data_IF_560016410423
#
_entry.id   IF_560016410423
#
_cell.length_a   1.000
_cell.length_b   1.000
_cell.length_c   1.000
_cell.angle_alpha   90.00
_cell.angle_beta   90.00
_cell.angle_gamma   90.00
#
_symmetry.space_group_name_H-M   'P 1'
#
loop_
_entity.id
_entity.type
_entity.pdbx_description
1 polymer ?
#
# COMPACT_ATOMS: atom_id res chain seq x y z
N UNK A 1 0.92 -3.80 -22.89
CA UNK A 1 2.52 -3.92 -21.95
C UNK A 1 1.49 -3.98 -20.37
N UNK A 2 2.06 -4.36 -19.54
CA UNK A 2 1.44 -4.04 -17.95
C UNK A 2 1.77 -3.24 -17.71
N UNK A 3 1.13 -2.55 -17.25
CA UNK A 3 1.41 -0.83 -16.25
C UNK A 3 2.12 -1.26 -14.69
N UNK A 4 2.61 -0.77 -14.37
CA UNK A 4 2.73 -0.72 -12.89
C UNK A 4 2.60 -0.12 -11.84
N UNK A 5 1.83 -0.39 -10.94
CA UNK A 5 1.51 0.68 -9.58
C UNK A 5 2.10 0.34 -8.41
N UNK A 6 3.27 1.46 -8.65
CA UNK A 6 4.40 1.58 -6.82
C UNK A 6 3.62 1.81 -6.24
N UNK A 7 2.85 1.83 -5.04
CA UNK A 7 2.50 2.10 -3.50
C UNK A 7 3.53 2.39 -2.41
N UNK A 8 3.63 3.75 -1.83
CA UNK A 8 4.64 3.79 -0.89
C UNK A 8 3.55 4.60 0.16
N UNK A 9 3.50 3.78 1.19
CA UNK A 9 2.77 3.99 2.26
C UNK A 9 3.62 5.50 3.39
N UNK A 10 3.08 6.28 3.93
CA UNK A 10 3.15 7.80 4.46
C UNK A 10 3.08 7.35 5.89
N UNK A 11 4.11 8.30 6.59
CA UNK A 11 3.63 8.75 8.18
C UNK A 11 2.61 9.51 8.65
N UNK A 12 1.32 9.56 8.73
CA UNK A 12 0.96 10.95 8.99
C UNK A 12 -0.23 11.26 7.65
N UNK A 13 -1.30 11.94 8.65
CA UNK A 13 -2.13 12.53 7.49
C UNK A 13 -1.39 14.19 6.89
N UNK A 14 -1.45 13.94 5.71
CA UNK A 14 -1.32 15.16 5.05
C UNK A 14 0.03 15.51 5.16
N UNK A 15 0.67 14.74 4.89
CA UNK A 15 2.32 14.02 4.48
C UNK A 15 1.79 14.39 3.10
N UNK A 16 3.49 14.52 1.84
CA UNK A 16 3.52 13.92 0.62
C UNK A 16 3.71 12.58 0.45
N UNK A 17 3.57 11.87 -0.24
CA UNK A 17 3.91 10.08 -0.50
C UNK A 17 5.40 10.44 -0.62
N UNK A 18 5.98 9.59 0.37
CA UNK A 18 7.06 9.02 0.66
C UNK A 18 8.03 10.22 1.66
N UNK A 19 7.54 11.16 2.03
CA UNK A 19 8.52 12.45 2.89
C UNK A 19 8.97 11.61 4.13
N UNK A 20 8.13 11.09 4.56
CA UNK A 20 8.33 10.34 5.80
C UNK A 20 7.73 9.09 5.73
N UNK A 21 8.39 7.60 5.81
CA UNK A 21 8.11 6.51 5.50
C UNK A 21 6.98 6.21 6.79
N UNK A 22 6.14 5.29 6.88
CA UNK A 22 5.78 4.43 8.14
C UNK A 22 6.77 3.60 8.31
N UNK A 23 6.69 3.34 9.83
CA UNK A 23 7.78 2.27 10.55
C UNK A 23 7.08 1.15 10.09
N UNK A 24 7.85 0.37 9.99
CA UNK A 24 7.90 -1.36 10.21
C UNK A 24 8.57 -1.93 10.75
N UNK A 25 8.20 -1.44 11.98
CA UNK A 25 8.59 -2.09 13.51
C UNK A 25 7.97 -3.90 14.06
N UNK A 26 8.59 -4.69 14.74
CA UNK A 26 7.83 -6.12 15.43
C UNK A 26 6.32 -5.38 16.08
N UNK A 27 6.58 -4.42 16.75
CA UNK A 27 5.54 -3.87 17.47
C UNK A 27 4.37 -2.81 16.53
N UNK A 28 5.00 -2.33 15.30
CA UNK A 28 4.43 -1.15 14.58
C UNK A 28 4.73 -1.35 13.03
N UNK A 29 3.89 -1.98 12.21
CA UNK A 29 4.54 -2.29 11.00
C UNK A 29 3.03 -1.65 10.10
N UNK A 30 2.88 -1.63 8.64
CA UNK A 30 2.06 -2.16 7.52
C UNK A 30 1.74 -3.60 7.16
N UNK A 31 0.62 -3.74 7.94
CA UNK A 31 0.56 -5.51 7.82
C UNK A 31 0.76 -6.03 5.85
N UNK A 32 -0.55 -5.14 5.72
CA UNK A 32 -0.89 -5.52 3.94
C UNK A 32 -1.53 -3.97 3.66
N UNK A 33 -1.13 -4.13 2.01
CA UNK A 33 -1.53 -3.00 1.18
C UNK A 33 -2.50 -3.67 0.27
N UNK A 34 -3.65 -3.06 -0.09
CA UNK A 34 -4.67 -3.65 -0.69
C UNK A 34 -4.68 -2.70 -2.40
N UNK A 35 -4.70 -3.06 -3.99
CA UNK A 35 -5.07 -2.44 -4.82
C UNK A 35 -6.26 -2.54 -5.28
N UNK A 36 -7.35 -2.21 -5.38
CA UNK A 36 -8.99 -2.02 -6.16
C UNK A 36 -8.91 -1.81 -6.84
N UNK A 37 -9.02 -2.75 -8.11
CA UNK A 37 -9.58 -2.14 -9.58
C UNK A 37 -10.62 -2.18 -10.27
N UNK A 38 -10.89 -2.41 -11.41
CA UNK A 38 -11.99 -2.52 -11.83
C UNK A 38 -12.25 -3.71 -12.42
N UNK A 39 -11.48 -4.46 -12.14
CA UNK A 39 -11.31 -6.02 -12.54
C UNK A 39 -11.37 -6.77 -11.53
N UNK A 40 -11.08 -5.94 -10.41
CA UNK A 40 -10.76 -7.46 -8.73
C UNK A 40 -9.89 -6.59 -8.16
N UNK A 41 -9.07 -7.10 -6.85
CA UNK A 41 -8.57 -6.37 -5.61
C UNK A 41 -7.38 -7.36 -5.77
N UNK A 42 -6.26 -6.92 -5.66
CA UNK A 42 -4.95 -7.46 -5.28
C UNK A 42 -4.25 -7.39 -3.65
N UNK A 43 -3.86 -8.05 -3.12
CA UNK A 43 -3.38 -7.63 -1.89
C UNK A 43 -2.29 -8.82 -1.67
N UNK A 44 -1.12 -7.67 -1.05
CA UNK A 44 -0.02 -7.89 -0.69
C UNK A 44 0.52 -7.90 0.54
N UNK A 45 0.64 -8.70 1.86
CA UNK A 45 1.34 -8.96 2.93
C UNK A 45 2.32 -8.59 3.09
N UNK A 46 2.60 -7.94 3.89
CA UNK A 46 4.11 -7.39 4.59
C UNK A 46 4.59 -7.55 6.13
N UNK A 47 5.67 -7.61 6.29
CA UNK A 47 6.39 -8.67 7.02
C UNK A 47 7.08 -6.81 8.03
N UNK A 48 7.40 -7.13 8.99
CA UNK A 48 8.27 -6.33 9.82
C UNK A 48 9.56 -5.83 9.49
N UNK A 49 10.41 -5.19 9.08
CA UNK A 49 11.54 -4.75 8.39
C UNK A 49 11.39 -5.04 6.89
N UNK A 50 10.56 -4.85 6.50
CA UNK A 50 10.33 -4.49 4.86
C UNK A 50 10.00 -3.33 4.68
N UNK A 51 9.80 -2.86 3.61
CA UNK A 51 9.84 -0.92 3.28
C UNK A 51 7.91 -1.11 2.91
N UNK A 52 7.52 0.12 3.85
CA UNK A 52 6.10 -0.14 3.57
C UNK A 52 5.74 0.17 2.32
N UNK A 53 5.79 -0.51 1.05
CA UNK A 53 5.44 -0.11 -0.22
C UNK A 53 5.74 -1.43 -1.28
N UNK A 54 4.75 -1.41 -1.77
CA UNK A 54 4.65 -2.70 -2.80
C UNK A 54 4.12 -1.89 -3.96
N UNK A 55 4.32 -3.12 -5.18
CA UNK A 55 4.63 -3.00 -6.50
C UNK A 55 2.94 -3.92 -6.90
N UNK A 56 1.99 -2.97 -7.83
CA UNK A 56 1.19 -4.14 -8.42
C UNK A 56 1.42 -4.08 -10.24
N UNK A 57 1.29 -5.07 -10.17
CA UNK A 57 1.29 -5.14 -12.22
C UNK A 57 -0.35 -5.60 -12.82
N UNK A 58 -0.70 -4.53 -13.34
CA UNK A 58 -2.08 -4.00 -14.01
C UNK A 58 -2.15 -5.11 -15.32
N UNK A 59 -3.15 -5.52 -15.44
CA UNK A 59 -3.71 -6.24 -16.89
C UNK A 59 -4.68 -4.99 -17.78
N UNK A 60 -3.55 -4.94 -19.12
CA UNK A 60 -4.06 -4.42 -20.14
C UNK A 60 -5.47 -3.68 -19.92
N UNK A 61 -5.95 -2.45 -20.00
CA UNK A 61 -7.08 -1.85 -19.61
C UNK A 61 -7.83 -1.94 -18.26
N UNK A 62 -6.95 -2.57 -17.26
CA UNK A 62 -6.61 -2.60 -15.63
C UNK A 62 -6.54 -1.09 -15.28
N UNK A 63 -7.56 -0.89 -14.65
CA UNK A 63 -7.51 0.63 -13.80
C UNK A 63 -8.11 0.39 -12.15
N UNK A 64 -7.01 1.28 -11.64
CA UNK A 64 -6.96 1.45 -10.33
C UNK A 64 -7.95 2.30 -9.97
N UNK A 65 -8.80 1.65 -8.81
CA UNK A 65 -10.03 2.46 -8.36
C UNK A 65 -9.63 3.03 -6.55
N UNK A 66 -8.76 2.20 -6.13
CA UNK A 66 -8.91 2.40 -4.79
C UNK A 66 -7.35 2.05 -4.24
N UNK A 67 -6.36 2.51 -3.32
CA UNK A 67 -5.89 1.86 -2.32
C UNK A 67 -5.95 2.00 -1.22
N UNK A 68 -5.69 1.12 -0.44
CA UNK A 68 -5.84 0.94 1.14
C UNK A 68 -4.33 -0.02 1.64
N UNK A 69 -4.05 0.69 3.03
CA UNK A 69 -3.09 0.43 3.96
C UNK A 69 -3.36 -0.37 5.27
N UNK A 70 -3.13 -1.52 5.78
CA UNK A 70 -3.64 -1.75 7.33
C UNK A 70 -2.56 -1.58 8.15
N UNK A 71 -2.23 -0.96 9.36
CA UNK A 71 -1.29 -0.75 10.46
C UNK A 71 -2.12 -1.52 11.62
N UNK A 72 -1.22 -2.41 11.66
CA UNK A 72 -1.50 -3.24 12.85
C UNK A 72 -1.74 -2.24 14.47
N UNK A 73 -1.64 -0.99 14.52
CA UNK A 73 -2.02 -0.17 15.81
C UNK A 73 -3.03 0.64 15.26
N UNK A 74 -3.20 1.02 13.87
CA UNK A 74 -4.16 1.94 13.52
C UNK A 74 -5.15 1.72 12.47
N UNK A 75 -4.71 0.73 12.29
CA UNK A 75 -6.13 0.11 11.35
C UNK A 75 -5.91 0.54 9.77
N UNK A 76 -7.16 0.83 9.04
CA UNK A 76 -7.47 0.53 8.17
C UNK A 76 -7.27 2.24 7.42
N UNK A 77 -6.72 2.47 6.21
CA UNK A 77 -5.89 3.58 5.74
C UNK A 77 -6.46 3.79 4.54
N UNK A 78 -7.07 4.80 3.75
CA UNK A 78 -7.49 4.40 2.22
C UNK A 78 -5.90 5.73 2.04
N UNK A 79 -5.56 5.57 0.68
CA UNK A 79 -3.80 5.70 0.78
C UNK A 79 -4.28 6.62 -0.31
#
# INVERSE_FOLDING_TARGET
MADAAIVIISAGAGQKPGETKHPMLEEHFIEWITLNTNQGIYRKQLNPGQEPATDFCLCDGEQVEEVYAYCNLHGLWKC
#
